data_IF_434695936984
#
_entry.id   IF_434695936984
#
_cell.length_a   1.000
_cell.length_b   1.000
_cell.length_c   1.000
_cell.angle_alpha   90.00
_cell.angle_beta   90.00
_cell.angle_gamma   90.00
#
_symmetry.space_group_name_H-M   'P 1'
#
loop_
_entity.id
_entity.type
_entity.pdbx_description
1 polymer ?
#
# COMPACT_ATOMS: atom_id res chain seq x y z
N UNK A 1 -12.66 -21.12 20.83
CA UNK A 1 -12.65 -19.33 20.65
C UNK A 1 -11.38 -19.14 19.53
N UNK A 2 -12.15 -19.02 18.23
CA UNK A 2 -11.29 -18.45 17.06
C UNK A 2 -11.16 -17.30 17.13
N UNK A 3 -9.92 -16.88 17.12
CA UNK A 3 -9.68 -15.44 16.58
C UNK A 3 -9.52 -15.16 15.04
N UNK A 4 -10.74 -15.16 14.67
CA UNK A 4 -10.85 -14.82 13.52
C UNK A 4 -11.49 -13.44 12.81
N UNK A 5 -11.11 -12.60 11.86
CA UNK A 5 -11.31 -11.11 11.57
C UNK A 5 -10.84 -10.59 12.34
N UNK A 6 -9.50 -9.72 12.46
CA UNK A 6 -9.03 -8.39 12.65
C UNK A 6 -9.23 -7.38 11.28
N UNK A 7 -9.35 -6.45 11.30
CA UNK A 7 -9.15 -5.88 10.38
C UNK A 7 -8.87 -4.41 11.15
N UNK A 8 -7.70 -3.91 10.73
CA UNK A 8 -7.38 -2.81 11.63
C UNK A 8 -8.59 -1.73 12.22
N UNK A 9 -8.93 -1.30 13.46
CA UNK A 9 -9.93 -0.73 13.64
C UNK A 9 -9.93 0.94 12.92
N UNK A 10 -8.47 1.57 12.20
CA UNK A 10 -8.15 2.53 11.65
C UNK A 10 -7.78 3.73 12.80
N UNK A 11 -7.70 4.91 12.47
CA UNK A 11 -6.54 5.63 12.50
C UNK A 11 -6.86 5.94 14.13
N UNK A 12 -8.53 6.28 14.42
CA UNK A 12 -9.41 7.42 15.43
C UNK A 12 -9.94 6.93 16.07
N UNK A 13 -10.06 4.88 15.69
CA UNK A 13 -10.87 4.19 16.00
C UNK A 13 -10.54 3.48 17.84
N UNK A 14 -11.80 3.67 18.72
CA UNK A 14 -11.36 2.49 20.25
C UNK A 14 -12.01 1.32 19.82
N UNK A 15 -11.82 0.47 20.78
CA UNK A 15 -12.83 -0.89 21.01
C UNK A 15 -14.21 -0.38 21.07
N UNK A 16 -14.39 0.59 21.98
CA UNK A 16 -15.96 1.22 21.78
C UNK A 16 -16.64 1.37 20.63
N UNK A 17 -15.89 2.54 20.05
CA UNK A 17 -16.35 2.83 18.99
C UNK A 17 -16.59 1.92 17.71
N UNK A 18 -15.33 0.98 17.95
CA UNK A 18 -15.04 0.17 16.56
C UNK A 18 -16.72 -0.69 17.02
N UNK A 19 -16.83 -1.25 18.20
CA UNK A 19 -17.89 -2.33 18.32
C UNK A 19 -19.38 -1.61 18.07
N UNK A 20 -19.12 0.00 17.96
CA UNK A 20 -21.05 0.54 17.81
C UNK A 20 -20.86 0.96 16.30
N UNK A 21 -19.66 1.17 15.68
CA UNK A 21 -19.75 1.73 14.35
C UNK A 21 -19.52 0.69 13.03
N UNK A 22 -18.63 -0.09 13.41
CA UNK A 22 -18.22 -1.06 12.69
C UNK A 22 -19.54 -2.37 12.66
N UNK A 23 -19.91 -2.97 13.80
CA UNK A 23 -20.27 -4.11 14.11
C UNK A 23 -21.87 -3.93 15.03
N UNK A 24 -22.62 -2.14 15.13
CA UNK A 24 -23.82 -2.15 15.80
C UNK A 24 -24.33 -2.62 16.74
N UNK A 25 -23.09 -3.07 17.39
CA UNK A 25 -23.11 -3.46 18.63
C UNK A 25 -23.13 -2.72 19.95
N UNK A 26 -24.06 -1.84 21.10
CA UNK A 26 -23.46 -1.29 22.04
C UNK A 26 -22.61 -2.17 22.76
N UNK A 27 -21.62 -1.13 23.19
CA UNK A 27 -20.18 -1.33 23.32
C UNK A 27 -20.86 -1.27 25.17
N UNK A 28 -20.22 -2.68 26.04
CA UNK A 28 -19.92 -2.39 27.56
C UNK A 28 -18.54 -2.80 27.90
N UNK A 29 -17.77 -2.08 28.84
CA UNK A 29 -16.42 -1.63 29.20
C UNK A 29 -15.96 -3.64 29.60
N UNK A 30 -15.42 -4.01 28.91
CA UNK A 30 -14.17 -5.17 29.25
C UNK A 30 -13.07 -4.92 29.59
N UNK A 31 -12.38 -5.98 30.68
CA UNK A 31 -11.09 -6.15 30.77
C UNK A 31 -10.81 -7.33 31.21
N UNK A 32 -9.42 -7.70 30.40
CA UNK A 32 -8.69 -9.12 30.50
C UNK A 32 -7.38 -8.73 30.92
N UNK A 33 -6.82 -9.72 32.50
CA UNK A 33 -6.33 -9.15 32.74
C UNK A 33 -5.95 -7.28 33.42
N UNK A 34 -4.47 -6.93 32.89
CA UNK A 34 -4.51 -5.26 32.73
C UNK A 34 -4.77 -4.49 31.46
N UNK A 35 -5.57 -5.35 30.46
CA UNK A 35 -5.90 -4.67 29.12
C UNK A 35 -7.15 -4.33 29.10
N UNK A 36 -7.55 -3.10 29.12
CA UNK A 36 -8.98 -2.37 28.97
C UNK A 36 -8.93 -2.37 27.31
N UNK A 37 -10.37 -3.12 27.23
CA UNK A 37 -11.01 -2.86 25.97
C UNK A 37 -12.58 -3.00 26.15
N UNK A 38 -13.47 -3.45 25.00
CA UNK A 38 -14.99 -3.31 25.02
C UNK A 38 -15.54 -4.80 24.88
N UNK A 39 -16.58 -4.81 25.25
CA UNK A 39 -17.48 -6.09 24.68
C UNK A 39 -19.22 -5.96 24.38
N UNK A 40 -19.50 -6.14 23.54
CA UNK A 40 -21.19 -6.42 23.49
C UNK A 40 -21.74 -7.64 22.70
N UNK A 41 -23.13 -7.78 23.05
CA UNK A 41 -23.71 -8.79 22.81
C UNK A 41 -25.03 -8.49 21.84
N UNK A 42 -24.79 -9.70 20.69
CA UNK A 42 -25.82 -9.39 19.89
C UNK A 42 -26.46 -10.89 19.73
N UNK A 43 -27.72 -10.59 19.68
CA UNK A 43 -28.78 -11.84 19.77
C UNK A 43 -29.23 -12.34 18.21
N UNK A 44 -28.77 -13.68 18.34
CA UNK A 44 -29.31 -14.20 17.07
C UNK A 44 -30.81 -14.96 16.93
N UNK A 45 -31.49 -13.75 16.19
CA UNK A 45 -32.77 -14.63 16.66
C UNK A 45 -33.19 -15.46 15.69
N UNK A 46 -32.66 -15.92 14.64
CA UNK A 46 -32.77 -17.04 13.99
C UNK A 46 -32.53 -18.55 14.33
N UNK A 47 -31.46 -18.50 15.33
CA UNK A 47 -30.46 -19.26 15.18
C UNK A 47 -30.53 -19.38 16.97
N UNK A 48 -31.70 -18.66 17.47
CA UNK A 48 -30.94 -18.49 19.52
C UNK A 48 -30.30 -18.31 20.00
N UNK A 49 -29.39 -17.97 19.32
CA UNK A 49 -27.57 -18.16 19.70
C UNK A 49 -27.79 -16.44 20.39
N UNK A 50 -26.70 -16.93 21.33
CA UNK A 50 -26.50 -15.37 22.00
C UNK A 50 -24.62 -15.15 21.76
N UNK A 51 -24.53 -14.05 20.96
CA UNK A 51 -22.85 -13.87 20.45
C UNK A 51 -22.66 -12.75 21.38
N UNK A 52 -21.68 -12.92 22.31
CA UNK A 52 -20.74 -11.87 23.19
C UNK A 52 -19.40 -12.14 22.00
N UNK A 53 -19.47 -10.64 21.63
CA UNK A 53 -18.38 -9.95 20.76
C UNK A 53 -16.91 -9.23 21.93
N UNK A 54 -16.07 -8.89 22.18
CA UNK A 54 -15.28 -8.69 22.74
C UNK A 54 -14.01 -7.87 21.64
N UNK A 55 -13.68 -6.86 21.95
CA UNK A 55 -12.33 -5.91 21.53
C UNK A 55 -11.31 -5.78 22.44
N UNK A 56 -10.35 -5.98 22.15
CA UNK A 56 -9.52 -5.67 23.37
C UNK A 56 -8.04 -5.19 22.38
N UNK A 57 -7.52 -4.00 22.72
CA UNK A 57 -6.70 -2.99 21.84
C UNK A 57 -5.10 -3.94 21.87
N UNK A 58 -4.47 -3.66 20.65
CA UNK A 58 -3.42 -4.70 20.46
C UNK A 58 -2.44 -3.67 19.94
N UNK A 59 -1.13 -3.81 20.96
CA UNK A 59 -0.07 -2.77 20.12
C UNK A 59 -0.56 -0.67 20.74
N UNK A 60 0.47 0.13 20.19
CA UNK A 60 0.33 1.17 20.75
C UNK A 60 -1.17 1.73 19.55
N UNK A 61 -1.42 1.49 18.83
CA UNK A 61 -2.13 1.73 18.05
C UNK A 61 -3.28 1.01 17.14
N UNK A 62 -4.58 0.90 16.97
CA UNK A 62 -5.22 0.59 15.76
C UNK A 62 -5.49 -0.68 15.67
N UNK A 63 -5.10 -2.10 16.08
CA UNK A 63 -4.60 -3.32 16.11
C UNK A 63 -5.84 -3.67 17.36
N UNK A 64 -6.79 -5.00 16.91
CA UNK A 64 -7.36 -5.22 18.19
C UNK A 64 -7.63 -6.27 18.37
N UNK A 65 -7.78 -6.99 19.20
CA UNK A 65 -7.75 -8.52 19.17
C UNK A 65 -9.42 -8.64 19.29
N UNK A 66 -9.95 -9.73 18.40
CA UNK A 66 -11.64 -9.98 18.61
C UNK A 66 -11.86 -11.42 19.21
N UNK A 67 -12.20 -11.62 20.19
CA UNK A 67 -12.42 -12.79 20.49
C UNK A 67 -14.51 -12.51 20.44
N UNK A 68 -14.98 -13.52 19.36
CA UNK A 68 -16.50 -13.87 19.58
C UNK A 68 -16.89 -15.40 20.48
N UNK A 69 -17.44 -15.32 21.50
CA UNK A 69 -18.37 -16.59 22.11
C UNK A 69 -19.37 -16.74 21.89
N UNK A 70 -20.08 -18.20 21.39
CA UNK A 70 -20.74 -18.20 20.51
C UNK A 70 -21.92 -19.23 21.73
N UNK A 71 -23.08 -18.95 22.15
CA UNK A 71 -23.63 -19.96 22.60
C UNK A 71 -25.51 -19.80 23.64
N UNK A 72 -26.08 -20.94 23.35
CA UNK A 72 -27.11 -20.71 24.18
C UNK A 72 -27.76 -19.64 24.92
N UNK A 73 -28.83 -18.64 25.37
CA UNK A 73 -29.11 -17.90 26.58
C UNK A 73 -28.66 -18.36 28.19
N UNK A 74 -28.75 -19.89 27.97
CA UNK A 74 -28.65 -20.32 29.57
C UNK A 74 -26.96 -20.91 29.28
N UNK A 75 -26.18 -20.93 28.72
CA UNK A 75 -25.00 -20.89 29.11
C UNK A 75 -24.07 -19.94 28.77
N UNK A 76 -24.65 -18.92 28.57
CA UNK A 76 -23.58 -17.19 28.53
C UNK A 76 -22.84 -16.71 30.00
N UNK A 77 -23.60 -17.49 31.13
CA UNK A 77 -23.15 -17.11 32.10
C UNK A 77 -22.39 -18.21 32.37
N UNK A 78 -21.70 -19.45 32.09
CA UNK A 78 -20.61 -19.88 31.91
C UNK A 78 -19.42 -19.68 30.76
N UNK A 79 -19.80 -19.00 29.94
CA UNK A 79 -18.92 -18.37 29.39
C UNK A 79 -18.21 -17.00 29.67
N UNK A 80 -18.79 -16.28 30.31
CA UNK A 80 -18.99 -14.75 31.43
C UNK A 80 -17.54 -15.35 32.30
N UNK A 81 -18.15 -16.55 33.40
CA UNK A 81 -17.07 -16.54 33.89
C UNK A 81 -16.02 -17.17 33.36
N UNK A 82 -15.45 -17.89 32.52
CA UNK A 82 -14.54 -18.07 32.09
C UNK A 82 -13.34 -17.27 31.38
N UNK A 83 -14.52 -15.89 30.57
CA UNK A 83 -13.69 -14.40 30.08
C UNK A 83 -13.52 -13.43 31.32
N UNK A 84 -13.73 -13.77 32.32
CA UNK A 84 -13.48 -13.10 33.57
C UNK A 84 -12.47 -13.33 34.16
N UNK A 85 -11.96 -14.69 33.99
CA UNK A 85 -10.44 -15.45 34.21
C UNK A 85 -9.90 -15.26 32.76
N UNK A 86 -9.67 -14.44 31.93
CA UNK A 86 -8.75 -14.63 30.84
C UNK A 86 -8.10 -13.79 30.80
N UNK A 87 -6.29 -13.83 31.38
CA UNK A 87 -5.65 -13.12 31.44
C UNK A 87 -4.82 -13.19 29.95
N UNK A 88 -5.00 -12.16 28.79
CA UNK A 88 -4.41 -12.05 27.47
C UNK A 88 -2.24 -11.88 27.70
N UNK A 89 -1.98 -12.89 27.54
CA UNK A 89 -0.37 -12.66 26.90
C UNK A 89 -0.27 -12.57 25.39
N UNK A 90 -0.04 -11.15 24.83
CA UNK A 90 -0.49 -10.68 23.47
C UNK A 90 1.12 -10.94 23.33
N UNK A 91 1.22 -11.68 22.50
CA UNK A 91 2.44 -11.71 21.68
C UNK A 91 2.63 -10.27 21.25
N UNK A 92 4.33 -9.63 21.66
CA UNK A 92 4.32 -8.59 20.76
C UNK A 92 5.71 -8.89 20.07
N UNK A 93 5.56 -8.19 18.51
CA UNK A 93 7.06 -8.75 17.89
C UNK A 93 8.28 -7.72 19.08
N UNK A 94 9.52 -8.68 18.89
CA UNK A 94 11.02 -7.92 19.27
C UNK A 94 11.47 -7.01 18.26
N UNK A 95 10.76 -5.95 18.27
CA UNK A 95 11.74 -4.59 17.28
C UNK A 95 12.87 -5.03 17.10
N UNK A 96 13.31 -4.58 18.77
CA UNK A 96 14.73 -4.23 18.20
C UNK A 96 15.25 -5.83 17.36
N UNK A 97 14.86 -7.08 17.46
CA UNK A 97 15.47 -8.45 16.67
C UNK A 97 14.94 -8.20 15.20
N UNK A 98 14.04 -7.68 15.05
CA UNK A 98 13.35 -7.04 13.31
C UNK A 98 14.31 -5.90 12.92
N UNK A 99 14.56 -4.95 13.48
CA UNK A 99 16.03 -4.48 13.16
C UNK A 99 16.90 -4.86 12.97
N UNK A 100 17.43 -5.63 13.96
CA UNK A 100 18.51 -6.21 13.88
C UNK A 100 18.46 -7.01 12.45
N UNK A 101 17.18 -8.26 12.26
CA UNK A 101 16.94 -8.76 10.77
C UNK A 101 17.49 -8.04 9.81
N UNK A 102 16.57 -6.69 10.09
CA UNK A 102 16.63 -5.97 8.15
C UNK A 102 17.71 -5.82 8.21
N UNK A 103 19.03 -5.12 9.12
CA UNK A 103 19.98 -4.46 8.78
C UNK A 103 20.96 -5.60 8.38
N UNK A 104 21.02 -6.66 9.04
CA UNK A 104 21.92 -8.17 8.20
C UNK A 104 21.38 -8.54 7.12
N UNK A 105 20.20 -8.87 6.58
CA UNK A 105 19.77 -8.95 5.24
C UNK A 105 19.72 -7.99 3.93
N UNK A 106 19.90 -7.08 4.81
CA UNK A 106 20.08 -5.80 3.94
C UNK A 106 21.58 -5.65 3.42
N UNK A 107 22.71 -5.92 4.24
CA UNK A 107 23.75 -6.05 3.67
C UNK A 107 24.18 -7.22 3.34
N UNK A 108 23.05 -8.26 3.03
CA UNK A 108 23.67 -9.81 2.78
C UNK A 108 22.99 -9.56 0.98
N UNK A 109 22.09 -8.24 1.06
CA UNK A 109 21.78 -8.18 -0.33
C UNK A 109 20.03 -8.60 -0.33
N UNK A 110 19.41 -9.20 0.62
CA UNK A 110 18.61 -10.24 0.86
C UNK A 110 17.17 -9.30 1.09
N UNK A 111 17.02 -7.77 0.77
CA UNK A 111 16.43 -6.98 1.49
C UNK A 111 16.02 -6.86 2.36
N UNK A 112 14.82 -6.32 3.10
CA UNK A 112 14.08 -6.39 4.61
C UNK A 112 13.38 -7.85 5.06
N UNK A 113 13.95 -8.54 5.67
CA UNK A 113 13.69 -9.86 5.94
C UNK A 113 13.80 -9.75 7.49
N UNK A 114 12.85 -11.03 8.03
CA UNK A 114 12.85 -11.14 9.35
C UNK A 114 12.24 -12.59 9.45
N UNK A 115 12.63 -13.17 10.42
CA UNK A 115 12.23 -14.74 10.49
C UNK A 115 13.67 -15.63 10.18
N UNK A 116 13.65 -17.13 10.81
CA UNK A 116 14.76 -17.88 10.25
C UNK A 116 14.82 -18.24 8.86
N UNK A 117 15.79 -18.01 8.41
CA UNK A 117 15.67 -18.50 6.66
C UNK A 117 15.70 -19.35 6.52
N UNK A 118 15.61 -21.03 7.43
CA UNK A 118 15.09 -22.02 7.05
C UNK A 118 13.65 -22.46 7.39
N UNK A 119 13.00 -21.42 7.87
CA UNK A 119 11.18 -21.67 7.69
C UNK A 119 10.95 -21.75 6.88
N UNK A 120 9.61 -22.93 6.94
CA UNK A 120 9.14 -23.79 6.28
C UNK A 120 8.58 -23.20 5.38
N UNK A 121 7.76 -21.72 5.52
CA UNK A 121 7.27 -20.85 4.44
C UNK A 121 7.77 -19.29 4.87
N UNK A 122 8.20 -18.43 3.53
CA UNK A 122 8.28 -17.41 3.29
C UNK A 122 6.25 -16.76 2.76
N UNK A 123 6.38 -15.25 3.99
CA UNK A 123 5.31 -14.52 3.05
C UNK A 123 6.31 -13.33 2.86
N UNK A 124 5.79 -13.02 1.38
CA UNK A 124 6.55 -11.44 0.59
C UNK A 124 5.28 -10.47 0.86
N UNK A 125 5.30 -9.52 1.20
CA UNK A 125 4.39 -8.64 1.27
C UNK A 125 5.03 -7.51 0.60
N UNK A 126 4.22 -6.74 -0.35
CA UNK A 126 4.48 -5.68 -1.41
C UNK A 126 3.96 -4.21 -0.66
N UNK A 127 4.65 -3.54 -0.06
CA UNK A 127 3.59 -2.34 0.57
C UNK A 127 4.34 -0.86 -0.05
N UNK A 128 3.28 -0.35 0.27
CA UNK A 128 3.68 1.65 -0.03
C UNK A 128 3.49 2.47 0.90
N UNK A 129 4.43 3.42 1.09
CA UNK A 129 3.72 4.15 2.94
C UNK A 129 2.85 5.17 2.25
N UNK A 130 2.78 5.41 0.88
CA UNK A 130 1.41 6.33 0.68
C UNK A 130 -0.28 5.07 0.38
N UNK A 131 0.09 4.00 0.96
CA UNK A 131 -1.25 3.31 0.89
C UNK A 131 -1.67 2.86 2.01
N UNK A 132 -3.12 3.96 2.26
CA UNK A 132 -4.00 3.96 3.73
C UNK A 132 -4.04 2.25 3.88
N UNK A 133 -3.82 1.54 3.14
CA UNK A 133 -4.73 -0.04 3.14
C UNK A 133 -3.10 -0.81 3.81
N UNK A 134 -2.28 -0.39 3.23
CA UNK A 134 -0.59 -0.93 3.84
C UNK A 134 -0.84 -0.32 5.10
N UNK A 135 -1.03 1.32 5.63
CA UNK A 135 -1.20 1.65 6.68
C UNK A 135 -1.34 0.94 7.72
N UNK A 136 -2.82 0.08 7.45
CA UNK A 136 -3.85 -0.66 8.29
C UNK A 136 -3.34 -2.17 8.69
N UNK A 137 -2.14 -2.51 7.34
CA UNK A 137 -1.91 -4.08 7.04
C UNK A 137 -0.97 -4.26 8.05
N UNK A 138 -0.16 -2.91 8.52
CA UNK A 138 1.14 -3.03 9.30
C UNK A 138 0.66 -3.85 10.66
N UNK A 139 -0.60 -3.36 11.10
CA UNK A 139 -0.91 -3.78 12.47
C UNK A 139 -0.87 -5.69 12.72
N UNK A 140 -1.15 -6.13 11.56
CA UNK A 140 -1.55 -7.83 11.32
C UNK A 140 -0.13 -8.20 11.00
N UNK A 141 0.38 -7.86 10.49
CA UNK A 141 1.81 -8.46 10.11
C UNK A 141 2.73 -8.22 10.81
N UNK A 142 2.51 -7.24 11.75
CA UNK A 142 3.29 -7.30 13.23
C UNK A 142 2.84 -7.95 14.31
N UNK A 143 1.61 -8.40 14.33
CA UNK A 143 1.19 -10.18 14.59
C UNK A 143 1.22 -11.48 14.48
N UNK A 144 1.28 -11.54 13.25
CA UNK A 144 1.87 -12.78 12.33
C UNK A 144 3.18 -12.66 12.62
N UNK A 145 4.85 -11.53 12.50
CA UNK A 145 5.50 -11.99 12.44
C UNK A 145 5.74 -12.17 14.31
N UNK A 146 4.72 -11.61 15.39
CA UNK A 146 5.09 -11.98 16.69
C UNK A 146 4.83 -13.80 16.97
N UNK A 147 3.65 -13.96 16.12
CA UNK A 147 3.22 -15.26 16.39
C UNK A 147 4.08 -16.33 15.84
N UNK A 148 4.32 -16.02 14.68
CA UNK A 148 5.19 -17.23 13.58
C UNK A 148 6.48 -17.04 12.68
N UNK A 149 7.39 -15.79 13.44
CA UNK A 149 8.46 -15.94 12.91
C UNK A 149 9.64 -16.38 14.40
N UNK A 150 9.06 -16.51 15.38
CA UNK A 150 9.70 -16.60 16.34
C UNK A 150 9.80 -18.35 17.17
N UNK A 151 8.65 -18.78 16.60
CA UNK A 151 8.53 -20.21 16.33
C UNK A 151 9.54 -20.93 15.07
N UNK A 152 9.78 -19.98 14.39
CA UNK A 152 10.50 -20.55 12.78
C UNK A 152 9.60 -21.03 12.36
N UNK A 153 8.24 -20.92 12.02
CA UNK A 153 7.29 -21.19 11.04
C UNK A 153 7.31 -20.14 10.07
N UNK A 154 7.37 -19.11 10.08
CA UNK A 154 7.30 -17.89 9.28
C UNK A 154 8.78 -17.56 9.07
N UNK A 155 9.13 -17.11 7.78
CA UNK A 155 9.88 -15.91 7.20
C UNK A 155 9.47 -14.86 6.58
N UNK A 156 9.16 -14.05 6.85
CA UNK A 156 8.71 -12.40 6.18
C UNK A 156 9.65 -11.48 5.50
N UNK A 157 9.59 -11.24 4.02
CA UNK A 157 9.68 -10.55 3.52
C UNK A 157 9.23 -9.24 3.21
N UNK A 158 9.45 -8.02 3.03
CA UNK A 158 8.78 -6.60 3.06
C UNK A 158 10.04 -5.35 1.38
N UNK A 159 8.86 -5.62 0.82
CA UNK A 159 9.30 -5.11 -0.58
C UNK A 159 8.45 -3.52 -0.68
N UNK A 160 9.44 -2.36 -0.80
CA UNK A 160 8.72 -1.41 -0.35
C UNK A 160 8.79 -1.14 -2.16
N UNK A 161 7.40 -0.71 -2.67
CA UNK A 161 6.91 0.05 -3.72
C UNK A 161 6.64 1.09 -3.83
N UNK A 162 6.82 1.48 -4.77
CA UNK A 162 6.69 3.23 -5.55
C UNK A 162 5.26 3.01 -6.26
N UNK A 163 4.42 3.43 -6.16
CA UNK A 163 3.05 3.40 -6.38
C UNK A 163 3.18 4.35 -7.76
N UNK A 164 2.86 5.82 -7.24
CA UNK A 164 2.94 6.84 -8.17
C UNK A 164 4.53 7.88 -8.47
N UNK A 165 5.38 7.43 -8.12
CA UNK A 165 6.75 8.46 -7.60
C UNK A 165 6.39 9.84 -7.44
N UNK A 166 5.62 10.08 -6.42
CA UNK A 166 5.94 11.60 -5.93
C UNK A 166 6.61 11.52 -4.99
N UNK A 167 7.60 12.73 -4.87
CA UNK A 167 8.74 12.82 -4.21
C UNK A 167 8.86 12.72 -2.58
N UNK A 168 7.29 12.70 -2.23
CA UNK A 168 7.18 12.24 -0.59
C UNK A 168 7.46 10.47 -0.59
N UNK A 169 6.42 10.27 -1.82
CA UNK A 169 6.74 8.34 -1.89
C UNK A 169 8.31 7.83 -1.40
N UNK A 170 8.90 8.55 -2.66
CA UNK A 170 10.42 8.05 -2.76
C UNK A 170 10.91 8.36 -1.46
N UNK A 171 11.08 9.98 -0.83
CA UNK A 171 11.31 10.30 0.23
C UNK A 171 11.26 9.17 1.32
N UNK A 172 9.68 8.69 1.67
CA UNK A 172 9.42 8.21 2.65
C UNK A 172 10.03 6.38 2.56
N UNK A 173 10.22 6.34 1.11
CA UNK A 173 11.27 4.92 0.69
C UNK A 173 12.49 5.05 0.84
N UNK A 174 13.19 5.93 0.92
CA UNK A 174 14.49 5.69 0.97
C UNK A 174 14.84 5.88 2.61
N UNK A 175 14.43 6.74 3.15
CA UNK A 175 14.46 6.48 4.76
C UNK A 175 14.32 6.08 5.35
N UNK A 176 13.21 4.71 5.15
CA UNK A 176 13.09 3.01 5.68
C UNK A 176 14.37 2.52 5.12
N UNK A 177 15.15 2.22 4.16
CA UNK A 177 16.06 1.81 3.39
C UNK A 177 17.17 1.98 4.37
N UNK A 178 17.28 3.57 4.52
CA UNK A 178 18.57 4.07 5.09
C UNK A 178 18.26 4.29 6.51
N UNK A 179 17.28 3.71 7.08
CA UNK A 179 17.18 3.43 8.05
C UNK A 179 17.50 1.98 9.16
N UNK A 180 17.25 1.32 7.70
CA UNK A 180 17.71 -0.18 8.05
C UNK A 180 19.33 -0.63 8.26
N UNK A 181 19.90 0.59 7.36
CA UNK A 181 21.57 0.06 7.42
C UNK A 181 21.55 0.68 8.89
N UNK A 182 21.24 1.69 9.61
CA UNK A 182 21.18 1.72 10.91
C UNK A 182 20.92 0.85 11.96
N UNK A 183 19.96 -0.54 11.61
CA UNK A 183 19.82 -1.23 12.61
C UNK A 183 18.35 -0.53 13.15
N UNK A 184 17.79 0.41 12.09
CA UNK A 184 16.48 0.73 13.09
C UNK A 184 15.13 0.62 11.96
N UNK A 185 15.73 0.12 10.57
CA UNK A 185 14.74 0.18 9.42
C UNK A 185 13.64 -0.36 9.99
N UNK A 186 13.02 -0.97 10.66
CA UNK A 186 11.56 -1.67 11.04
C UNK A 186 10.73 -0.41 11.83
N UNK A 187 11.54 -0.26 12.83
CA UNK A 187 11.24 0.98 14.06
C UNK A 187 10.92 2.31 12.81
N UNK A 188 11.74 2.68 11.98
CA UNK A 188 11.86 3.87 10.93
C UNK A 188 10.15 3.21 10.44
N UNK A 189 10.25 2.29 9.63
CA UNK A 189 8.99 2.03 9.05
C UNK A 189 7.58 2.28 10.08
N UNK A 190 7.40 1.88 10.88
CA UNK A 190 6.45 2.27 12.46
C UNK A 190 6.36 3.71 12.23
N UNK A 191 7.03 4.15 12.21
CA UNK A 191 7.29 5.63 12.71
C UNK A 191 6.63 6.72 11.21
N UNK A 192 7.36 5.98 10.21
CA UNK A 192 6.52 6.38 8.69
C UNK A 192 5.10 6.29 8.44
N UNK A 193 4.70 5.39 9.06
CA UNK A 193 2.94 4.99 8.98
C UNK A 193 1.99 5.55 10.18
N UNK A 194 2.78 5.73 11.08
CA UNK A 194 2.31 6.65 12.35
C UNK A 194 2.44 8.05 12.29
N UNK A 195 3.12 9.02 11.84
CA UNK A 195 3.36 9.74 11.58
C UNK A 195 2.48 10.36 10.56
N UNK A 196 2.47 9.38 9.04
CA UNK A 196 1.85 9.65 8.38
C UNK A 196 -0.12 9.80 8.15
N UNK A 197 -0.56 8.72 9.46
CA UNK A 197 -1.76 8.06 10.12
C UNK A 197 -1.82 10.36 10.95
N UNK A 198 -0.80 10.48 11.79
CA UNK A 198 -1.36 11.23 12.72
C UNK A 198 -1.14 12.83 11.81
N UNK A 199 -0.46 13.46 10.66
CA UNK A 199 -0.14 14.57 10.21
C UNK A 199 -1.03 14.44 8.41
N UNK A 200 -1.28 13.29 7.91
CA UNK A 200 -1.43 12.88 6.49
C UNK A 200 0.17 12.75 5.91
N UNK A 201 -0.19 12.53 4.99
CA UNK A 201 1.09 11.78 3.70
C UNK A 201 1.82 12.90 3.64
N UNK A 202 1.22 14.53 3.17
CA UNK A 202 2.10 15.21 2.48
C UNK A 202 2.91 16.44 3.33
N UNK A 203 2.01 16.05 4.59
CA UNK A 203 2.82 16.44 5.79
C UNK A 203 3.70 15.76 5.82
N UNK A 204 3.73 14.72 6.48
CA UNK A 204 4.89 13.86 7.06
C UNK A 204 5.68 12.92 6.47
N UNK A 205 5.24 12.82 5.21
CA UNK A 205 6.82 12.75 4.17
C UNK A 205 7.60 14.05 3.30
N UNK A 206 7.01 15.56 4.00
CA UNK A 206 7.48 16.43 3.28
C UNK A 206 8.91 16.40 4.03
N UNK A 207 9.75 17.62 3.18
CA UNK A 207 11.38 17.27 3.74
C UNK A 207 11.55 17.47 5.16
N UNK A 208 10.75 18.98 5.45
CA UNK A 208 10.45 18.50 6.95
C UNK A 208 9.81 17.82 7.94
N UNK A 209 8.90 17.16 7.26
CA UNK A 209 8.09 15.62 8.21
C UNK A 209 9.50 14.69 8.18
N UNK A 210 10.35 14.55 7.11
CA UNK A 210 11.09 13.51 7.43
C UNK A 210 12.31 13.79 8.15
N UNK A 211 12.66 14.84 8.22
CA UNK A 211 13.36 15.87 9.13
C UNK A 211 12.87 15.42 10.71
N UNK A 212 12.20 15.73 10.88
CA UNK A 212 11.07 15.70 12.28
C UNK A 212 11.12 14.07 13.11
N UNK A 213 10.98 13.22 11.74
CA UNK A 213 10.60 11.93 12.06
C UNK A 213 12.17 11.14 12.44
N UNK A 214 13.23 11.10 11.23
CA UNK A 214 14.17 10.85 11.57
C UNK A 214 15.14 11.64 13.16
N UNK A 215 15.10 12.67 13.43
CA UNK A 215 15.47 13.65 14.31
C UNK A 215 15.10 12.86 15.96
N UNK A 216 14.26 12.01 15.91
CA UNK A 216 13.60 11.32 17.45
C UNK A 216 14.69 10.22 17.87
N UNK A 217 14.65 11.13 19.61
CA UNK A 217 15.69 10.38 20.07
C UNK A 217 15.40 8.93 19.90
N UNK A 218 14.33 8.49 20.26
CA UNK A 218 13.93 7.20 20.39
C UNK A 218 14.26 6.17 19.20
N UNK A 219 14.33 6.77 18.00
CA UNK A 219 14.65 5.80 16.90
C UNK A 219 16.55 6.06 17.13
N UNK A 220 17.20 6.61 17.20
CA UNK A 220 18.55 7.20 17.68
C UNK A 220 19.60 6.74 16.12
N UNK A 221 19.02 7.28 15.33
CA UNK A 221 19.63 7.53 14.34
C UNK A 221 21.05 8.61 14.22
N UNK A 222 21.83 8.36 13.45
CA UNK A 222 22.53 9.27 13.03
C UNK A 222 21.65 10.17 11.48
N UNK A 223 21.42 11.07 12.35
CA UNK A 223 20.56 12.27 11.19
C UNK A 223 21.84 12.68 9.54
N UNK A 224 23.02 12.98 10.06
CA UNK A 224 23.85 13.29 8.93
C UNK A 224 23.91 12.34 7.73
N UNK A 225 24.01 10.88 8.19
CA UNK A 225 24.40 10.05 7.39
C UNK A 225 22.93 9.52 7.10
N UNK A 226 21.74 9.51 7.60
CA UNK A 226 20.46 9.73 7.13
C UNK A 226 20.27 10.41 5.68
N UNK A 227 20.84 12.07 5.75
CA UNK A 227 20.51 12.71 4.96
C UNK A 227 21.21 12.54 4.04
N UNK A 228 22.63 12.28 4.14
CA UNK A 228 23.51 11.84 2.85
C UNK A 228 22.90 10.16 2.33
N UNK A 229 22.34 9.64 2.88
CA UNK A 229 21.65 8.31 1.86
C UNK A 229 20.70 9.06 1.17
N UNK A 230 19.12 9.86 1.96
CA UNK A 230 18.62 9.99 1.00
C UNK A 230 18.51 10.86 0.33
N UNK A 231 19.02 11.96 0.43
CA UNK A 231 20.01 13.04 -0.78
C UNK A 231 20.18 12.72 -2.04
N UNK A 232 21.14 11.36 -1.92
CA UNK A 232 21.39 10.58 -2.76
C UNK A 232 20.89 9.33 -3.60
N UNK A 233 19.72 9.38 -3.08
CA UNK A 233 18.81 8.44 -3.53
C UNK A 233 19.43 6.72 -3.69
N UNK A 234 20.10 6.40 -2.62
CA UNK A 234 20.98 5.38 -2.60
C UNK A 234 20.26 3.63 -3.28
N UNK A 235 19.00 4.14 -2.74
CA UNK A 235 18.15 3.35 -3.03
C UNK A 235 17.44 3.05 -3.93
N UNK A 236 17.56 3.79 -4.69
CA UNK A 236 16.65 4.03 -6.04
C UNK A 236 16.72 2.95 -7.07
N UNK A 237 18.06 2.38 -7.92
CA UNK A 237 18.06 1.40 -7.98
C UNK A 237 17.26 -0.42 -7.30
N UNK A 238 16.96 -0.51 -6.12
CA UNK A 238 16.35 -1.33 -5.52
C UNK A 238 14.44 -1.01 -5.32
N UNK A 239 14.18 0.06 -5.37
CA UNK A 239 12.62 0.42 -5.61
C UNK A 239 12.33 0.21 -6.95
N UNK A 240 13.23 0.70 -8.08
CA UNK A 240 12.86 0.51 -9.51
C UNK A 240 13.04 -1.21 -10.00
N UNK A 241 13.73 -2.20 -8.91
CA UNK A 241 13.54 -3.66 -8.97
C UNK A 241 12.17 -4.19 -8.59
N UNK A 242 12.19 -3.61 -7.32
CA UNK A 242 11.06 -3.85 -6.56
C UNK A 242 10.11 -3.83 -7.73
N UNK A 243 9.94 -2.76 -8.49
CA UNK A 243 8.71 -2.10 -9.02
C UNK A 243 8.31 -2.93 -10.34
N UNK A 244 9.65 -3.25 -10.93
CA UNK A 244 9.39 -4.21 -12.18
C UNK A 244 9.08 -5.57 -11.67
N UNK A 245 9.25 -6.33 -10.79
CA UNK A 245 9.15 -7.22 -10.51
C UNK A 245 7.82 -7.54 -9.84
N UNK A 246 7.05 -6.15 -8.95
CA UNK A 246 5.59 -6.22 -9.13
C UNK A 246 4.92 -5.72 -10.03
N UNK A 247 5.33 -5.61 -11.33
CA UNK A 247 4.30 -5.47 -12.84
C UNK A 247 4.26 -7.46 -12.94
N UNK A 248 5.47 -7.69 -12.95
CA UNK A 248 5.86 -9.19 -13.70
C UNK A 248 5.07 -10.45 -13.17
N UNK A 249 4.78 -9.82 -11.77
CA UNK A 249 3.83 -11.41 -10.75
C UNK A 249 2.50 -10.25 -11.42
N UNK A 250 2.38 -9.16 -12.50
CA UNK A 250 0.71 -9.36 -12.00
C UNK A 250 0.42 -8.51 -11.30
N UNK A 251 1.22 -7.99 -10.33
CA UNK A 251 0.19 -7.20 -9.02
C UNK A 251 -0.35 -5.62 -9.56
N UNK A 252 -1.40 -5.43 -8.92
CA UNK A 252 -1.95 -4.14 -9.27
C UNK A 252 -2.11 -3.47 -8.72
N UNK A 253 -1.86 -3.71 -6.73
CA UNK A 253 -2.07 -2.60 -5.89
C UNK A 253 -1.21 -3.10 -4.78
N UNK A 254 -1.18 -2.37 -3.53
CA UNK A 254 -0.83 -2.89 -2.55
C UNK A 254 -2.00 -2.40 -1.30
N UNK A 255 -1.62 -3.09 0.14
CA UNK A 255 -0.70 -4.25 0.18
C UNK A 255 -1.08 -5.53 -1.15
N UNK A 256 0.03 -6.41 -1.25
CA UNK A 256 -0.06 -7.37 -1.79
C UNK A 256 1.08 -8.40 -1.25
N UNK A 257 0.24 -9.47 -0.75
CA UNK A 257 0.86 -10.13 -0.27
C UNK A 257 1.13 -11.93 -1.28
N UNK A 258 2.17 -12.18 -1.17
CA UNK A 258 2.75 -14.31 -1.87
C UNK A 258 2.97 -14.80 -0.85
N UNK A 259 3.10 -15.85 -0.96
CA UNK A 259 4.04 -17.33 -0.16
C UNK A 259 4.72 -17.84 -0.84
N UNK A 260 5.52 -18.57 -0.10
CA UNK A 260 6.64 -19.36 -1.44
C UNK A 260 6.60 -20.80 -0.01
N UNK A 261 7.09 -21.76 -0.33
CA UNK A 261 7.84 -22.95 0.60
C UNK A 261 8.94 -22.81 0.80
N UNK A 262 9.71 -22.55 1.52
CA UNK A 262 10.89 -22.26 1.80
C UNK A 262 11.40 -21.00 1.28
N UNK A 263 12.28 -20.69 0.85
CA UNK A 263 12.61 -19.73 -0.78
C UNK A 263 12.57 -19.80 -1.71
N UNK A 264 11.35 -21.01 -2.31
CA UNK A 264 10.87 -20.99 -3.44
C UNK A 264 10.05 -19.61 -4.46
N UNK A 265 10.02 -19.47 -5.30
CA UNK A 265 9.36 -18.46 -6.11
C UNK A 265 8.05 -18.56 -5.27
N UNK A 266 7.83 -16.88 -5.08
CA UNK A 266 6.16 -16.47 -4.03
C UNK A 266 5.27 -16.46 -4.82
N UNK A 267 4.07 -16.87 -4.57
CA UNK A 267 3.31 -17.14 -5.31
C UNK A 267 2.11 -16.52 -4.83
N UNK A 268 1.14 -15.68 -5.69
CA UNK A 268 -0.30 -15.06 -5.64
C UNK A 268 -1.38 -16.44 -5.45
N UNK A 269 -1.74 -15.67 -4.05
CA UNK A 269 -2.99 -16.76 -3.17
C UNK A 269 -4.20 -16.97 -4.01
N UNK A 270 -4.64 -17.84 -4.40
CA UNK A 270 -5.74 -18.38 -5.60
C UNK A 270 -6.74 -19.12 -4.35
N UNK A 271 -8.00 -18.84 -4.39
CA UNK A 271 -8.98 -19.63 -3.63
C UNK A 271 -9.16 -20.66 -4.44
N UNK A 272 -10.05 -21.74 -4.57
CA UNK A 272 -10.49 -22.79 -5.33
C UNK A 272 -11.94 -22.28 -5.92
N UNK A 273 -12.13 -21.01 -5.74
CA UNK A 273 -13.26 -20.48 -6.52
C UNK A 273 -12.88 -19.89 -7.66
N UNK A 274 -10.95 -19.93 -7.80
CA UNK A 274 -10.17 -19.00 -8.67
C UNK A 274 -10.19 -17.94 -8.64
N UNK A 275 -10.57 -17.15 -7.26
CA UNK A 275 -10.61 -16.39 -6.89
C UNK A 275 -9.27 -15.48 -6.28
N UNK A 276 -8.84 -14.28 -6.83
CA UNK A 276 -7.55 -14.52 -6.09
C UNK A 276 -7.74 -13.46 -4.60
N UNK A 277 -6.90 -14.03 -3.79
CA UNK A 277 -6.58 -13.19 -2.43
C UNK A 277 -5.99 -12.07 -2.60
N UNK A 278 -6.43 -10.92 -2.95
CA UNK A 278 -5.56 -9.34 -3.36
C UNK A 278 -5.99 -8.35 -2.22
N UNK A 279 -4.81 -7.78 -1.74
CA UNK A 279 -4.75 -6.67 -0.97
C UNK A 279 -4.09 -7.48 0.44
N UNK A 280 -4.36 -6.52 1.59
CA UNK A 280 -4.61 -7.33 2.65
C UNK A 280 -5.17 -8.93 3.17
N UNK A 281 -4.10 -9.68 3.45
CA UNK A 281 -4.81 -11.34 3.58
C UNK A 281 -4.31 -11.55 5.16
N UNK A 282 -5.61 -12.07 5.62
CA UNK A 282 -5.71 -11.92 7.04
C UNK A 282 -5.04 -12.88 7.85
N UNK A 283 -4.62 -13.15 9.25
CA UNK A 283 -3.61 -13.68 9.26
C UNK A 283 -4.27 -15.16 9.51
N UNK A 284 -5.32 -15.36 10.25
CA UNK A 284 -6.24 -16.56 9.70
C UNK A 284 -6.52 -17.56 8.10
N UNK A 285 -6.15 -16.50 7.36
CA UNK A 285 -5.84 -17.36 6.06
C UNK A 285 -4.84 -17.68 5.77
N UNK A 286 -3.28 -16.80 6.21
CA UNK A 286 -2.16 -17.16 6.14
C UNK A 286 -1.78 -18.46 6.81
N UNK A 287 -2.01 -18.53 8.21
CA UNK A 287 -2.13 -19.39 8.84
C UNK A 287 -2.87 -21.32 8.10
N UNK A 288 -4.20 -20.65 7.83
CA UNK A 288 -4.61 -22.02 7.21
C UNK A 288 -3.97 -22.54 6.27
N UNK A 289 -3.47 -21.65 5.47
CA UNK A 289 -2.55 -21.51 4.29
C UNK A 289 -1.05 -22.89 4.30
N UNK A 290 -0.70 -22.35 5.58
CA UNK A 290 0.51 -22.59 6.01
C UNK A 290 -0.14 -24.28 6.72
N UNK A 291 -1.19 -24.36 7.76
CA UNK A 291 -1.76 -25.94 8.07
C UNK A 291 -2.03 -26.94 6.59
N UNK A 292 -2.77 -26.23 5.67
CA UNK A 292 -3.09 -27.09 4.58
C UNK A 292 -2.10 -27.69 3.74
N UNK A 293 -0.50 -26.71 3.91
CA UNK A 293 0.63 -26.97 3.21
C UNK A 293 1.53 -28.13 3.90
N UNK A 294 1.48 -28.01 5.14
CA UNK A 294 1.81 -29.14 6.48
C UNK A 294 1.12 -30.65 7.11
N UNK A 295 0.25 -30.32 6.55
CA UNK A 295 -1.24 -31.59 7.01
C UNK A 295 0.10 -32.74 6.13
N UNK A 296 0.03 -33.93 7.06
CA UNK A 296 1.03 -35.03 7.12
C UNK A 296 0.03 -36.23 6.16
N UNK A 297 -1.57 -36.18 6.21
CA UNK A 297 -2.52 -36.78 5.49
C UNK A 297 -3.06 -36.35 3.79
N UNK A 298 -3.54 -34.83 3.88
CA UNK A 298 -3.94 -34.34 2.56
C UNK A 298 -3.29 -33.36 2.38
N UNK A 299 -1.70 -33.07 2.68
CA UNK A 299 -1.06 -31.88 2.81
C UNK A 299 -1.08 -31.81 0.84
N UNK A 300 -0.86 -30.19 0.94
CA UNK A 300 -0.92 -29.82 -0.99
C UNK A 300 0.40 -28.73 -0.74
N UNK A 301 1.56 -28.96 -1.83
CA UNK A 301 2.54 -28.08 -1.60
C UNK A 301 1.61 -26.50 -2.72
N UNK A 302 1.86 -25.84 -2.22
CA UNK A 302 1.79 -24.07 -2.32
C UNK A 302 1.93 -24.15 -3.61
N UNK A 303 2.64 -25.04 -4.76
CA UNK A 303 2.84 -24.69 -5.82
C UNK A 303 1.50 -25.28 -6.38
N UNK A 304 1.10 -26.40 -6.02
CA UNK A 304 0.01 -27.45 -6.22
C UNK A 304 -1.47 -26.53 -5.71
N UNK A 305 -1.45 -25.76 -4.74
CA UNK A 305 -2.62 -24.80 -4.31
C UNK A 305 -3.00 -23.52 -5.06
N UNK A 306 -1.47 -23.07 -5.46
CA UNK A 306 -1.90 -21.91 -6.30
C UNK A 306 -0.91 -22.51 -7.77
N UNK A 307 -1.07 -22.86 -8.48
CA UNK A 307 -0.42 -23.18 -10.11
C UNK A 307 -0.52 -21.85 -10.81
N UNK A 308 0.79 -20.89 -10.97
CA UNK A 308 1.34 -19.62 -11.81
C UNK A 308 0.71 -20.32 -13.02
N UNK A 309 0.05 -19.54 -13.76
CA UNK A 309 -0.47 -19.48 -15.00
C UNK A 309 0.44 -19.52 -15.94
N UNK A 310 0.95 -20.31 -16.94
CA UNK A 310 1.66 -20.53 -17.78
C UNK A 310 2.48 -18.69 -18.54
N UNK A 311 3.54 -18.64 -18.59
CA UNK A 311 3.63 -17.04 -19.13
C UNK A 311 2.67 -16.96 -20.08
N UNK A 312 2.09 -15.38 -19.95
CA UNK A 312 2.08 -15.03 -21.70
C UNK A 312 3.43 -14.73 -22.55
N UNK A 313 3.55 -15.39 -24.15
CA UNK A 313 4.68 -15.43 -24.39
C UNK A 313 5.14 -13.89 -24.20
N UNK A 314 4.74 -12.85 -23.85
CA UNK A 314 4.91 -11.47 -24.36
C UNK A 314 5.93 -11.14 -22.81
N UNK A 315 6.25 -11.81 -21.79
CA UNK A 315 7.41 -11.44 -20.42
C UNK A 315 8.63 -11.59 -20.96
N UNK A 316 9.35 -11.02 -21.65
CA UNK A 316 10.69 -10.96 -21.60
C UNK A 316 11.07 -10.93 -20.10
N UNK A 317 12.38 -11.73 -19.87
CA UNK A 317 13.22 -11.76 -18.98
C UNK A 317 14.14 -10.44 -18.92
N UNK A 318 14.54 -9.70 -17.73
CA UNK A 318 14.99 -8.83 -17.39
C UNK A 318 16.36 -9.10 -17.83
N UNK A 319 17.14 -8.31 -17.95
CA UNK A 319 18.45 -8.08 -18.53
C UNK A 319 19.15 -6.88 -17.67
N UNK A 320 20.06 -7.49 -16.64
CA UNK A 320 19.95 -6.76 -16.02
C UNK A 320 21.62 -5.52 -16.21
N UNK A 321 22.28 -6.76 -17.20
CA UNK A 321 23.26 -5.70 -17.85
C UNK A 321 23.08 -4.11 -18.55
N UNK A 322 21.78 -4.57 -19.50
CA UNK A 322 21.19 -3.62 -20.07
C UNK A 322 20.74 -2.60 -19.12
N UNK A 323 20.17 -2.98 -17.83
CA UNK A 323 19.66 -2.16 -17.06
C UNK A 323 21.10 -1.18 -16.18
N UNK A 324 22.09 -1.88 -16.15
CA UNK A 324 22.88 -1.05 -15.36
C UNK A 324 23.92 0.09 -16.63
N UNK A 325 23.50 -0.50 -17.61
CA UNK A 325 23.84 0.13 -18.92
C UNK A 325 22.96 1.71 -19.11
N UNK A 326 21.95 1.55 -18.70
CA UNK A 326 20.90 2.25 -18.77
C UNK A 326 20.74 3.29 -17.47
N UNK A 327 21.19 2.74 -16.17
CA UNK A 327 21.45 4.08 -15.17
C UNK A 327 22.67 4.60 -15.43
N UNK A 328 23.37 3.98 -15.99
CA UNK A 328 24.80 5.06 -16.32
C UNK A 328 24.52 6.21 -17.68
N UNK A 329 23.53 5.79 -18.10
CA UNK A 329 22.68 6.82 -19.29
C UNK A 329 22.51 7.38 -19.06
N UNK A 330 21.34 7.15 -17.38
CA UNK A 330 20.54 8.47 -16.98
C UNK A 330 21.17 9.23 -16.09
N UNK A 331 22.39 8.55 -15.41
CA UNK A 331 23.11 9.08 -14.74
C UNK A 331 24.24 10.41 -15.48
N UNK A 332 24.24 10.28 -17.14
CA UNK A 332 25.13 11.19 -17.92
C UNK A 332 24.00 11.99 -18.38
N UNK A 333 23.84 13.68 -18.13
CA UNK A 333 23.59 14.57 -18.53
C UNK A 333 24.11 15.02 -19.83
N UNK A 334 23.29 14.19 -20.98
CA UNK A 334 23.93 14.89 -22.45
C UNK A 334 23.36 15.59 -22.59
N UNK A 335 23.75 16.70 -23.28
CA UNK A 335 23.01 18.15 -23.33
C UNK A 335 22.29 17.93 -24.35
N UNK A 336 21.06 17.93 -24.71
CA UNK A 336 20.39 17.71 -25.34
C UNK A 336 20.37 19.01 -26.45
N UNK A 337 21.24 19.43 -27.39
CA UNK A 337 21.35 20.27 -28.05
C UNK A 337 19.42 21.02 -28.49
N UNK A 338 19.46 22.45 -29.26
CA UNK A 338 18.02 22.64 -29.68
C UNK A 338 17.31 22.02 -31.10
N UNK A 339 18.91 21.46 -31.77
CA UNK A 339 18.79 20.66 -33.03
C UNK A 339 17.84 19.43 -33.53
N UNK A 340 18.49 18.79 -31.79
CA UNK A 340 17.86 17.37 -31.75
C UNK A 340 16.61 17.40 -31.17
N UNK A 341 16.44 18.36 -30.27
CA UNK A 341 15.02 18.68 -29.80
C UNK A 341 13.93 19.06 -30.95
N UNK A 342 14.08 20.00 -31.94
CA UNK A 342 13.12 20.15 -32.97
C UNK A 342 13.45 18.82 -34.27
N UNK A 343 14.05 18.54 -33.93
CA UNK A 343 14.27 17.20 -34.97
C UNK A 343 13.27 15.83 -34.54
N UNK A 344 13.17 15.88 -32.97
CA UNK A 344 12.07 14.92 -32.39
C UNK A 344 10.93 15.39 -32.87
N UNK A 345 10.58 16.63 -32.29
CA UNK A 345 9.24 17.29 -32.92
C UNK A 345 8.68 17.40 -34.03
N UNK A 346 9.39 17.57 -35.24
CA UNK A 346 9.41 17.56 -36.48
C UNK A 346 9.09 15.89 -36.98
N UNK A 347 9.55 14.91 -36.69
CA UNK A 347 9.30 13.51 -36.99
C UNK A 347 7.92 13.34 -35.78
N UNK A 348 7.73 13.50 -35.00
CA UNK A 348 6.28 13.21 -33.98
C UNK A 348 5.33 13.99 -34.69
N UNK A 349 5.75 14.88 -35.06
CA UNK A 349 4.71 15.63 -35.95
C UNK A 349 3.99 15.20 -37.59
N UNK A 350 5.10 14.76 -38.50
CA UNK A 350 4.82 13.78 -38.93
C UNK A 350 4.18 12.61 -38.92
N UNK A 351 4.36 11.96 -37.53
CA UNK A 351 3.39 10.54 -37.61
C UNK A 351 2.42 10.96 -37.30
N UNK A 352 1.51 11.86 -36.51
CA UNK A 352 0.35 12.04 -36.19
C UNK A 352 -0.30 12.82 -37.72
N UNK A 353 0.11 13.36 -38.53
CA UNK A 353 -0.34 13.54 -39.85
C UNK A 353 -0.63 12.08 -40.25
N UNK A 354 0.04 10.79 -40.48
CA UNK A 354 -0.03 9.86 -40.51
C UNK A 354 -1.26 8.95 -40.05
N UNK A 355 -1.35 9.13 -38.68
CA UNK A 355 -2.50 8.72 -38.04
C UNK A 355 -3.82 9.63 -38.23
N UNK A 356 -4.31 10.31 -38.93
CA UNK A 356 -5.05 11.19 -39.03
C UNK A 356 -5.81 10.41 -40.17
N UNK A 357 -5.38 9.96 -41.25
CA UNK A 357 -5.92 9.54 -42.57
C UNK A 357 -6.57 8.39 -42.98
N UNK A 358 -5.86 7.30 -41.93
CA UNK A 358 -6.97 6.26 -41.71
C UNK A 358 -7.90 5.32 -40.87
N UNK A 359 -8.96 6.38 -40.64
CA UNK A 359 -10.35 6.56 -40.22
C UNK A 359 -11.10 5.42 -40.62
N UNK A 360 -10.94 3.99 -41.02
CA UNK A 360 -12.91 2.77 -40.56
C UNK A 360 -11.64 1.41 -40.27
N UNK A 361 -12.14 0.48 -38.99
CA UNK A 361 -12.39 -0.16 -38.11
C UNK A 361 -12.69 0.12 -37.01
N UNK A 362 -13.40 -0.32 -36.58
CA UNK A 362 -13.69 -0.22 -34.88
C UNK A 362 -13.27 -1.47 -34.46
N UNK A 363 -12.05 -1.36 -33.51
CA UNK A 363 -11.54 -1.85 -31.97
C UNK A 363 -10.21 -1.87 -31.63
N UNK A 364 -9.66 -0.59 -32.01
CA UNK A 364 -8.38 -0.30 -30.96
C UNK A 364 -8.78 0.96 -30.66
N UNK A 365 -8.51 1.22 -29.20
CA UNK A 365 -8.07 2.61 -28.27
C UNK A 365 -6.68 2.26 -27.85
N UNK A 366 -5.72 2.96 -28.51
CA UNK A 366 -4.39 2.61 -28.34
C UNK A 366 -3.74 4.18 -28.43
N UNK A 367 -3.32 4.38 -27.38
CA UNK A 367 -2.57 5.74 -27.92
C UNK A 367 -2.91 7.24 -28.06
N UNK A 368 -3.53 7.85 -27.36
CA UNK A 368 -4.02 10.05 -27.24
C UNK A 368 -3.23 10.49 -26.55
N UNK A 369 -2.50 11.61 -26.79
CA UNK A 369 -2.04 12.10 -26.22
C UNK A 369 -3.19 13.35 -25.75
N UNK A 370 -3.14 13.57 -24.26
CA UNK A 370 -4.18 14.36 -23.45
C UNK A 370 -4.26 15.62 -23.33
N UNK A 371 -2.88 15.73 -23.06
CA UNK A 371 -2.06 17.15 -22.60
C UNK A 371 -0.88 17.65 -22.88
N UNK A 372 -0.90 19.01 -23.16
CA UNK A 372 0.95 19.55 -22.67
C UNK A 372 1.14 20.83 -21.52
N UNK A 373 1.37 20.81 -20.42
CA UNK A 373 1.52 22.18 -19.74
C UNK A 373 2.89 22.85 -19.11
N UNK A 374 3.67 24.12 -19.32
CA UNK A 374 4.16 24.71 -18.92
C UNK A 374 4.33 25.48 -17.88
N UNK A 375 5.49 24.56 -16.74
CA UNK A 375 5.28 25.03 -15.54
C UNK A 375 6.73 25.50 -15.13
N UNK A 376 7.44 26.97 -14.83
CA UNK A 376 8.65 26.87 -14.21
C UNK A 376 10.03 26.41 -15.75
N UNK A 377 9.56 26.66 -16.56
CA UNK A 377 10.91 26.24 -17.74
C UNK A 377 10.39 24.40 -17.96
N UNK A 378 9.67 23.42 -17.29
CA UNK A 378 9.70 22.05 -18.03
C UNK A 378 8.60 22.14 -18.68
N UNK A 379 8.53 21.35 -19.94
CA UNK A 379 7.30 20.65 -20.66
C UNK A 379 6.79 19.38 -20.32
N UNK A 380 5.94 19.51 -19.60
CA UNK A 380 5.23 17.95 -19.21
C UNK A 380 4.28 17.47 -20.85
N UNK A 381 4.63 16.33 -21.12
CA UNK A 381 4.08 15.67 -22.22
C UNK A 381 3.20 14.24 -21.59
N UNK A 382 1.98 14.14 -21.54
CA UNK A 382 0.70 13.86 -21.35
C UNK A 382 0.56 12.09 -22.33
N UNK A 383 0.69 11.14 -22.35
CA UNK A 383 0.69 10.01 -23.32
C UNK A 383 0.41 8.96 -22.42
N UNK A 384 -0.87 8.86 -22.72
CA UNK A 384 -1.83 7.36 -21.87
C UNK A 384 -1.61 7.36 -20.11
N UNK A 385 -1.75 6.03 -19.78
CA UNK A 385 -2.24 5.69 -18.69
C UNK A 385 -0.34 5.76 -17.78
N UNK A 386 0.79 5.84 -18.72
CA UNK A 386 2.09 5.79 -18.06
C UNK A 386 2.99 6.95 -18.30
N UNK A 387 3.44 7.83 -17.05
CA UNK A 387 4.18 8.72 -17.38
C UNK A 387 5.13 8.93 -16.35
N UNK A 388 6.49 9.31 -16.09
CA UNK A 388 6.77 10.32 -16.22
C UNK A 388 8.35 10.32 -17.19
N UNK A 389 8.86 11.24 -18.16
CA UNK A 389 9.97 11.45 -18.45
C UNK A 389 10.49 12.54 -18.09
N UNK A 390 11.98 13.13 -17.10
CA UNK A 390 12.32 14.24 -17.20
C UNK A 390 13.12 14.91 -17.87
N UNK A 391 13.67 16.07 -18.19
CA UNK A 391 14.33 17.02 -18.90
C UNK A 391 14.55 18.20 -18.21
N UNK A 392 15.80 18.31 -17.46
CA UNK A 392 15.93 19.75 -16.77
C UNK A 392 17.52 20.44 -17.83
N UNK A 393 16.87 21.49 -18.06
CA UNK A 393 17.38 22.52 -18.38
C UNK A 393 18.48 23.51 -17.62
N UNK A 394 19.48 23.63 -17.08
CA UNK A 394 20.23 24.70 -16.35
C UNK A 394 20.15 26.14 -17.08
N UNK A 395 19.64 26.85 -15.68
CA UNK A 395 19.50 28.47 -16.12
C UNK A 395 20.66 28.93 -16.59
N UNK A 396 20.73 29.56 -17.75
CA UNK A 396 22.02 31.17 -18.43
C UNK A 396 20.88 32.34 -17.81
N UNK A 397 21.43 33.21 -17.03
CA UNK A 397 20.72 34.04 -17.03
C UNK A 397 20.62 35.41 -18.21
N UNK A 398 19.50 35.50 -18.00
CA UNK A 398 18.94 36.81 -19.04
C UNK A 398 18.20 36.28 -20.75
N UNK A 399 16.60 36.67 -20.38
CA UNK A 399 15.62 36.70 -21.61
C UNK A 399 14.21 37.02 -21.30
N UNK A 400 13.91 38.01 -21.49
CA UNK A 400 12.75 38.57 -21.42
C UNK A 400 11.61 37.83 -21.87
N UNK A 401 10.28 37.73 -21.27
CA UNK A 401 9.05 37.34 -21.51
C UNK A 401 8.56 38.30 -22.43
N UNK A 402 7.92 36.72 -23.44
CA UNK A 402 6.89 36.88 -24.35
C UNK A 402 5.31 36.39 -24.01
N UNK A 403 4.48 36.94 -24.16
CA UNK A 403 3.23 36.75 -24.04
C UNK A 403 2.56 36.15 -25.22
N UNK A 404 1.24 35.04 -24.90
CA UNK A 404 0.73 34.55 -25.93
C UNK A 404 -0.68 34.93 -25.42
N UNK A 405 -1.57 35.52 -26.66
CA UNK A 405 -2.73 35.65 -26.58
C UNK A 405 -3.71 34.14 -26.34
N UNK A 406 -4.70 34.06 -26.07
CA UNK A 406 -5.99 32.91 -26.56
C UNK A 406 -6.14 33.56 -27.45
N UNK A 407 -6.58 32.45 -28.45
CA UNK A 407 -8.03 32.53 -29.67
C UNK A 407 -8.63 31.24 -29.45
N UNK A 408 -10.12 31.49 -29.81
CA UNK A 408 -11.38 30.90 -29.73
C UNK A 408 -11.74 29.77 -29.99
N UNK A 409 -12.79 28.73 -29.59
CA UNK A 409 -13.39 27.90 -30.07
C UNK A 409 -14.64 28.47 -31.19
N UNK A 410 -14.59 27.82 -32.14
CA UNK A 410 -15.60 28.19 -33.34
C UNK A 410 -16.84 27.03 -33.10
N UNK A 411 -18.36 27.63 -32.74
CA UNK A 411 -19.32 26.56 -32.86
C UNK A 411 -19.93 26.15 -34.66
N UNK A 412 -19.93 24.90 -34.80
CA UNK A 412 -20.66 25.01 -36.21
C UNK A 412 -22.07 23.76 -35.98
N UNK A 413 -23.25 24.64 -35.96
CA UNK A 413 -24.33 23.80 -35.65
C UNK A 413 -24.62 23.25 -36.86
N UNK A 414 -25.72 22.37 -36.03
CA UNK A 414 -27.04 21.45 -36.93
C UNK A 414 -28.26 21.29 -35.78
N UNK A 415 -29.21 22.40 -36.20
CA UNK A 415 -30.50 22.97 -36.22
C UNK A 415 -31.37 21.26 -36.16
N UNK A 416 -32.44 21.32 -35.40
CA UNK A 416 -33.81 22.03 -35.68
C UNK A 416 -34.97 21.69 -34.71
N UNK A 417 -35.40 22.70 -34.22
CA UNK A 417 -36.41 22.27 -32.84
C UNK A 417 -37.99 21.64 -33.43
N UNK A 418 -38.98 21.72 -32.30
CA UNK A 418 -39.97 21.77 -32.35
C UNK A 418 -40.55 21.41 -30.58
N UNK A 419 -40.94 22.58 -30.28
CA UNK A 419 -41.99 23.04 -30.00
C UNK A 419 -42.75 22.56 -28.08
N UNK A 420 -43.80 23.36 -27.46
CA UNK A 420 -44.46 22.66 -26.13
C UNK A 420 -44.02 22.16 -24.80
N UNK A 421 -43.92 22.91 -23.98
CA UNK A 421 -44.70 23.87 -23.36
C UNK A 421 -44.97 22.44 -22.08
N UNK A 422 -44.54 23.03 -21.00
CA UNK A 422 -45.87 23.50 -19.92
C UNK A 422 -45.19 22.56 -18.12
N UNK A 423 -45.47 24.11 -17.35
CA UNK A 423 -44.48 24.15 -16.15
C UNK A 423 -43.97 23.79 -15.20
N UNK A 424 -43.39 24.26 -14.04
CA UNK A 424 -43.51 25.27 -13.71
C UNK A 424 -42.38 25.95 -12.51
N UNK A 425 -42.85 27.22 -11.53
CA UNK A 425 -41.24 27.94 -11.07
C UNK A 425 -41.42 27.67 -9.47
N UNK A 426 -40.06 28.33 -9.66
CA UNK A 426 -40.34 28.84 -8.16
C UNK A 426 -40.41 29.08 -6.66
N UNK A 427 -39.12 29.36 -6.24
CA UNK A 427 -39.10 29.83 -4.38
C UNK A 427 -38.65 28.95 -3.43
N UNK A 428 -37.24 29.03 -2.37
CA UNK A 428 -36.92 30.49 -2.20
C UNK A 428 -37.45 30.80 -0.63
N UNK A 429 -36.67 30.50 0.32
CA UNK A 429 -36.33 31.19 1.48
C UNK A 429 -37.63 31.98 2.19
N UNK A 430 -37.57 31.04 3.75
CA UNK A 430 -37.70 32.24 4.99
C UNK A 430 -37.83 31.13 6.26
N UNK A 431 -37.05 31.16 7.21
CA UNK A 431 -37.18 30.48 8.47
C UNK A 431 -38.53 31.06 9.03
N UNK A 432 -38.96 30.78 10.37
CA UNK A 432 -39.28 31.39 11.66
C UNK A 432 -38.87 30.52 12.88
N UNK A 433 -38.68 30.83 14.69
CA UNK A 433 -39.18 29.92 15.13
C UNK A 433 -40.18 29.30 15.69
N UNK A 434 -40.59 27.93 16.18
CA UNK A 434 -41.26 28.08 17.25
C UNK A 434 -41.11 26.63 17.93
N UNK A 435 -41.20 26.83 19.42
CA UNK A 435 -40.89 25.41 20.33
C UNK A 435 -42.12 24.11 20.07
N UNK A 436 -41.61 23.09 20.44
CA UNK A 436 -42.29 22.30 21.41
C UNK A 436 -41.72 21.02 21.36
#
# INVERSE_FOLDING_TARGET
MGFNNINSLGPDATPASALQEQLGVEPEPYVAGEVEGASGTVDDEESDLVNKVILLPYGTHNGALFIVASGLPEDMPAFDAVLDTLVLDVPQPDVAAIDAAWQSSLAAGEGLVVGDPDAPFTMVEYFSFTCGHCANYTYDVERLIALETEPGDLRVEFEVMILYGSAEELRASHTAYCAAEQGRGYSTYKALFQASSELGQDVAYSADGIQDIISQPELGLDVDAMNECIESERYAANLYQTRLRFIELGLTGTPSVLMAEGQDTPRRLMLTSGQELRGAVRIGDVRAIMDMATDEEEGQSLAEMFPVPPPEESVQAFDEDAWNEMLEEMRNPQEFDDEALNEMLESMQSSQDAAATDDDDDDDQDMRLVAAMVVGGMVLLVIGLVSLVFVSRKQTPGADLLEVEAAPAGDDDAAVAAAGDDSAPESGDSGDDSAL
#
